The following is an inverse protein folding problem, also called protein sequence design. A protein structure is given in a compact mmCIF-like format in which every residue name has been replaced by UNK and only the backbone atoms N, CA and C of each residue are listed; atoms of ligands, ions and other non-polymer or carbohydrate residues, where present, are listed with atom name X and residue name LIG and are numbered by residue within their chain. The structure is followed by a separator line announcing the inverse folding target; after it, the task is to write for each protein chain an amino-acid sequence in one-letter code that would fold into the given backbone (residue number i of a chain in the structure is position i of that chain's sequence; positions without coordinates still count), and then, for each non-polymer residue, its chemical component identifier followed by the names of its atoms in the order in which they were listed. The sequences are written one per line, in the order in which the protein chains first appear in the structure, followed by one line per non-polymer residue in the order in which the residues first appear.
data_IF_639193782208
#
_entry.id   IF_639193782208
#
_cell.length_a   1.000
_cell.length_b   1.000
_cell.length_c   1.000
_cell.angle_alpha   90.00
_cell.angle_beta   90.00
_cell.angle_gamma   90.00
#
_symmetry.space_group_name_H-M   'P 1'
#
loop_
_entity.id
_entity.type
_entity.pdbx_description
1 polymer ?
#
# COMPACT_ATOMS: atom_id res chain seq x y z
N UNK A 1 -6.94 -57.50 -62.13
CA UNK A 1 -6.02 -57.33 -63.20
C UNK A 1 -5.15 -55.83 -63.09
N UNK A 2 -4.08 -55.55 -63.54
CA UNK A 2 -3.18 -54.56 -63.72
C UNK A 2 -3.48 -53.03 -63.57
N UNK A 3 -3.00 -52.33 -63.14
CA UNK A 3 -1.82 -52.13 -63.35
C UNK A 3 -2.31 -50.65 -63.99
N UNK A 4 -1.28 -49.46 -64.15
CA UNK A 4 -0.49 -48.37 -63.17
C UNK A 4 -0.37 -48.00 -64.72
N UNK A 5 0.59 -46.56 -63.97
CA UNK A 5 1.09 -44.82 -64.05
C UNK A 5 0.66 -44.21 -65.75
N UNK A 6 0.55 -43.00 -65.54
CA UNK A 6 1.22 -41.71 -66.05
C UNK A 6 1.45 -40.70 -65.69
N UNK A 7 2.51 -40.11 -65.24
CA UNK A 7 3.44 -38.67 -64.72
C UNK A 7 2.82 -37.45 -65.83
N UNK A 8 2.85 -36.89 -65.44
CA UNK A 8 3.62 -35.35 -65.90
C UNK A 8 3.41 -34.15 -64.70
N UNK A 9 4.54 -33.79 -64.90
CA UNK A 9 4.94 -32.64 -63.90
C UNK A 9 4.80 -31.19 -65.10
N UNK A 10 4.21 -30.34 -64.22
CA UNK A 10 4.49 -28.81 -64.72
C UNK A 10 5.07 -28.40 -63.46
N UNK A 11 5.82 -27.30 -63.42
CA UNK A 11 6.10 -26.36 -62.17
C UNK A 11 5.35 -24.91 -61.95
N UNK A 12 5.75 -24.67 -61.04
CA UNK A 12 5.91 -22.89 -60.47
C UNK A 12 4.26 -22.50 -59.91
N UNK A 13 4.48 -21.74 -58.97
CA UNK A 13 4.71 -21.02 -57.91
C UNK A 13 4.71 -21.09 -56.63
N UNK A 14 6.29 -20.36 -55.86
CA UNK A 14 5.76 -19.94 -54.86
C UNK A 14 5.15 -18.69 -54.71
N UNK A 15 3.75 -18.32 -53.30
CA UNK A 15 3.49 -17.46 -53.19
C UNK A 15 3.50 -17.13 -51.62
N UNK A 16 4.51 -16.70 -51.20
CA UNK A 16 4.57 -16.42 -49.68
C UNK A 16 3.35 -15.15 -49.41
N UNK A 17 2.61 -14.86 -49.06
CA UNK A 17 2.07 -13.69 -48.40
C UNK A 17 1.80 -13.76 -47.32
N UNK A 18 2.78 -13.58 -46.15
CA UNK A 18 3.08 -13.00 -45.13
C UNK A 18 1.74 -12.21 -44.29
N UNK A 19 1.08 -12.84 -43.90
CA UNK A 19 -0.29 -11.78 -43.14
C UNK A 19 0.07 -11.03 -41.74
N UNK A 20 0.48 -9.94 -42.52
CA UNK A 20 0.56 -9.01 -40.94
C UNK A 20 -0.12 -9.03 -39.98
N UNK A 21 0.61 -9.48 -38.57
CA UNK A 21 -0.43 -9.54 -37.38
C UNK A 21 -0.05 -8.11 -36.98
N UNK A 22 -1.68 -7.63 -36.94
CA UNK A 22 -1.57 -6.11 -36.60
C UNK A 22 -2.18 -6.10 -34.99
N UNK A 23 -0.74 -6.27 -34.05
CA UNK A 23 -0.71 -6.10 -32.94
C UNK A 23 -1.34 -4.97 -32.67
N UNK A 24 -2.80 -5.01 -31.98
CA UNK A 24 -3.39 -4.09 -30.69
C UNK A 24 -2.75 -3.97 -29.78
N UNK A 25 -1.35 -3.54 -29.11
CA UNK A 25 -1.03 -3.20 -28.01
C UNK A 25 -2.08 -2.19 -27.51
N UNK A 26 -2.88 -2.71 -26.64
CA UNK A 26 -3.49 -1.66 -25.83
C UNK A 26 -2.92 -1.07 -24.84
N UNK A 27 -2.65 0.07 -25.17
CA UNK A 27 -2.11 0.75 -23.82
C UNK A 27 -3.23 1.22 -22.53
N UNK A 28 -2.44 0.41 -21.85
CA UNK A 28 -3.41 0.52 -20.43
C UNK A 28 -3.24 2.17 -20.53
N UNK A 29 -4.57 2.32 -19.72
CA UNK A 29 -4.67 3.38 -19.29
C UNK A 29 -3.75 4.29 -18.39
N UNK A 30 -2.65 5.60 -19.28
CA UNK A 30 -1.43 5.89 -18.20
C UNK A 30 -2.54 6.31 -16.98
N UNK A 31 -2.16 5.82 -15.98
CA UNK A 31 -2.49 6.25 -14.60
C UNK A 31 -1.67 7.95 -14.59
N UNK A 32 -2.57 8.70 -14.98
CA UNK A 32 -1.83 10.45 -14.52
C UNK A 32 -1.23 10.17 -13.31
N UNK A 33 -0.02 10.15 -13.39
CA UNK A 33 1.28 10.38 -12.19
C UNK A 33 0.46 11.45 -11.50
N UNK A 34 0.27 11.49 -10.37
CA UNK A 34 -0.50 11.70 -9.43
C UNK A 34 0.53 13.16 -9.24
N UNK A 35 0.69 14.56 -10.19
CA UNK A 35 1.74 15.42 -9.64
C UNK A 35 1.31 16.37 -8.46
N UNK A 36 2.29 15.53 -7.67
CA UNK A 36 3.01 16.50 -6.65
C UNK A 36 1.76 17.20 -5.38
N UNK A 37 0.88 17.11 -4.78
CA UNK A 37 0.43 17.12 -3.72
C UNK A 37 -0.01 16.41 -2.67
N UNK A 38 0.53 15.09 -2.36
CA UNK A 38 0.33 14.19 -1.24
C UNK A 38 1.33 14.83 -0.30
N UNK A 39 1.49 14.73 0.89
CA UNK A 39 2.25 14.86 2.02
C UNK A 39 1.97 13.97 2.71
N UNK A 40 3.27 13.90 3.98
CA UNK A 40 3.13 12.71 4.98
C UNK A 40 4.40 12.95 5.60
N UNK A 41 3.90 12.94 7.20
CA UNK A 41 5.14 13.19 8.05
C UNK A 41 5.87 12.21 8.47
N UNK A 42 6.80 11.57 9.11
CA UNK A 42 7.29 10.02 9.13
C UNK A 42 7.05 10.13 10.66
N UNK A 43 7.06 8.47 10.99
CA UNK A 43 7.22 8.09 11.86
C UNK A 43 8.04 8.90 13.17
N UNK A 44 9.27 9.59 12.50
CA UNK A 44 10.31 10.08 13.60
C UNK A 44 9.79 11.80 13.74
N UNK A 45 9.19 12.46 13.24
CA UNK A 45 8.26 12.83 13.32
C UNK A 45 7.27 13.40 14.65
N UNK A 46 6.80 12.49 14.08
CA UNK A 46 5.19 11.81 15.21
C UNK A 46 5.55 11.62 16.55
N UNK A 47 6.78 10.61 16.72
CA UNK A 47 7.32 10.24 17.78
C UNK A 47 7.60 12.04 18.75
N UNK A 48 7.96 12.72 18.20
CA UNK A 48 9.00 13.49 19.02
C UNK A 48 7.91 15.28 18.81
N UNK A 49 6.71 14.64 18.11
CA UNK A 49 6.02 15.87 18.84
C UNK A 49 4.44 15.34 18.71
N UNK A 50 4.29 14.29 20.04
CA UNK A 50 3.07 14.29 20.98
C UNK A 50 1.92 15.44 20.32
N UNK A 51 2.52 16.74 20.69
CA UNK A 51 1.78 17.75 20.60
C UNK A 51 0.75 17.97 20.05
N UNK A 52 1.20 17.38 18.19
CA UNK A 52 0.50 17.49 17.28
C UNK A 52 -0.56 16.14 16.88
N UNK A 53 -0.88 15.05 17.62
CA UNK A 53 -1.61 14.22 17.85
C UNK A 53 -2.94 14.39 18.01
N UNK A 54 -3.40 15.23 16.89
CA UNK A 54 -4.93 15.83 17.09
C UNK A 54 -5.95 15.07 16.47
N UNK A 55 -7.21 15.24 16.55
CA UNK A 55 -8.16 14.95 15.98
C UNK A 55 -8.46 15.17 14.36
N UNK A 56 -8.50 16.39 14.45
CA UNK A 56 -8.67 17.47 13.62
C UNK A 56 -7.50 18.56 13.55
N UNK A 57 -7.37 18.89 11.79
CA UNK A 57 -6.10 20.63 12.14
C UNK A 57 -6.41 21.29 12.60
N UNK A 58 -7.93 21.86 13.33
CA UNK A 58 -7.94 22.77 14.17
C UNK A 58 -8.40 22.40 15.74
N UNK A 59 -8.23 21.66 15.70
CA UNK A 59 -8.19 20.84 17.38
C UNK A 59 -7.81 21.52 18.23
N UNK A 60 -8.42 21.97 19.69
CA UNK A 60 -7.32 22.78 20.64
C UNK A 60 -6.53 22.25 21.21
N UNK A 61 -6.25 20.88 21.47
CA UNK A 61 -5.50 19.89 21.66
C UNK A 61 -5.59 18.46 21.45
N UNK A 62 -4.10 18.01 21.44
CA UNK A 62 -4.31 16.30 21.37
C UNK A 62 -5.16 15.27 21.90
N UNK A 63 -6.07 14.93 20.76
CA UNK A 63 -6.79 13.80 21.43
C UNK A 63 -5.94 12.62 21.85
N UNK A 64 -4.85 12.38 20.91
CA UNK A 64 -4.36 10.98 20.85
C UNK A 64 -3.13 11.31 21.94
N UNK A 65 -2.84 10.59 22.83
CA UNK A 65 -1.48 9.94 23.40
C UNK A 65 -0.61 9.15 23.54
N UNK A 66 0.34 9.30 23.93
CA UNK A 66 1.70 7.90 23.76
C UNK A 66 0.60 6.45 24.55
N UNK A 67 0.30 6.55 25.62
CA UNK A 67 -0.96 5.49 26.04
C UNK A 67 -2.16 5.14 25.07
N UNK A 68 -2.48 5.78 24.37
CA UNK A 68 -3.40 5.23 23.02
C UNK A 68 -2.95 4.22 22.86
N UNK A 69 -4.38 3.25 22.92
CA UNK A 69 -3.96 1.89 22.64
C UNK A 69 -4.00 1.94 20.88
N UNK A 70 -3.26 0.74 20.53
CA UNK A 70 -2.87 0.58 19.05
C UNK A 70 -4.07 -0.51 18.40
N UNK A 71 -4.87 -0.87 19.60
CA UNK A 71 -6.34 -1.37 18.95
C UNK A 71 -7.37 -0.02 18.41
N UNK A 72 -7.08 1.23 18.89
CA UNK A 72 -7.53 1.90 17.70
C UNK A 72 -7.39 2.27 16.71
N UNK A 73 -6.64 1.88 16.18
CA UNK A 73 -6.60 1.53 14.64
C UNK A 73 -7.08 0.55 14.03
N UNK A 74 -6.47 -0.89 14.86
CA UNK A 74 -6.93 -2.40 14.44
C UNK A 74 -7.21 -3.03 15.50
N UNK A 75 -8.07 -4.08 15.70
CA UNK A 75 -8.62 -5.07 17.07
C UNK A 75 -7.53 -5.92 16.77
N UNK A 76 -6.46 -6.38 15.53
CA UNK A 76 -5.98 -7.61 15.15
C UNK A 76 -4.83 -6.86 15.53
N UNK A 77 -4.32 -6.34 15.53
CA UNK A 77 -2.96 -6.26 16.79
C UNK A 77 -2.70 -6.54 17.34
N UNK A 78 -4.11 -6.92 18.24
CA UNK A 78 -3.97 -7.27 19.74
C UNK A 78 -3.51 -8.60 19.85
N UNK A 79 -3.94 -9.42 18.56
CA UNK A 79 -3.10 -11.24 18.48
C UNK A 79 -1.00 -10.83 18.11
N UNK A 80 -0.75 -10.32 18.02
CA UNK A 80 1.10 -10.32 17.78
C UNK A 80 1.75 -8.78 18.87
N UNK A 81 1.05 -8.04 19.19
CA UNK A 81 1.04 -6.86 19.99
C UNK A 81 0.43 -6.28 21.22
N UNK A 82 0.50 -7.51 21.88
CA UNK A 82 -0.45 -7.20 23.29
C UNK A 82 -0.29 -5.93 23.44
N UNK A 83 -1.44 -4.87 24.28
CA UNK A 83 -0.77 -3.90 24.81
C UNK A 83 -0.56 -3.00 24.37
N UNK A 84 -0.31 -2.94 23.45
CA UNK A 84 1.07 -1.93 22.35
C UNK A 84 -0.03 -0.57 22.26
N UNK A 85 1.19 0.38 22.50
CA UNK A 85 0.27 2.06 21.88
C UNK A 85 0.88 2.69 21.21
N UNK A 86 0.32 3.79 20.92
CA UNK A 86 0.82 4.26 19.62
C UNK A 86 2.14 4.92 20.05
N UNK A 87 2.69 5.28 21.68
CA UNK A 87 4.23 5.40 21.78
C UNK A 87 5.00 4.46 21.64
N UNK A 88 4.50 2.78 21.81
CA UNK A 88 5.10 1.87 21.72
C UNK A 88 5.71 1.45 20.27
N UNK A 89 4.48 1.60 19.19
CA UNK A 89 4.49 1.08 17.94
C UNK A 89 5.06 2.43 17.57
N UNK A 90 5.31 3.75 17.31
CA UNK A 90 5.84 4.92 16.86
C UNK A 90 8.00 4.39 17.07
N UNK A 91 8.00 3.60 18.16
CA UNK A 91 9.74 3.46 18.90
C UNK A 91 9.49 1.79 18.26
N UNK A 92 9.13 1.15 17.45
CA UNK A 92 9.45 -0.03 17.20
C UNK A 92 10.33 -0.35 16.65
N UNK A 93 11.31 -1.37 16.52
CA UNK A 93 12.38 -1.59 15.64
C UNK A 93 11.72 -2.70 14.56
N UNK A 94 10.85 -3.08 14.62
CA UNK A 94 10.91 -4.73 13.87
C UNK A 94 10.90 -6.35 14.53
N UNK A 95 11.44 -6.79 13.52
CA UNK A 95 12.09 -8.05 14.01
C UNK A 95 11.92 -9.42 13.08
N UNK A 96 12.19 -10.23 13.35
CA UNK A 96 11.60 -11.62 13.21
C UNK A 96 10.10 -12.22 13.28
N UNK A 97 10.16 -12.87 12.06
CA UNK A 97 8.79 -13.58 12.41
C UNK A 97 7.01 -12.65 12.20
N UNK A 98 6.30 -13.23 12.41
CA UNK A 98 5.25 -12.42 12.79
C UNK A 98 4.65 -11.36 13.19
N UNK A 99 5.51 -11.36 14.84
CA UNK A 99 5.32 -10.06 15.50
C UNK A 99 6.03 -9.36 15.16
N UNK A 100 7.81 -9.50 14.57
CA UNK A 100 8.42 -8.28 14.01
C UNK A 100 7.80 -7.83 13.06
N UNK A 101 7.18 -8.45 11.79
CA UNK A 101 6.15 -7.35 10.77
C UNK A 101 5.38 -6.77 11.03
N UNK A 102 4.64 -7.27 12.45
CA UNK A 102 3.47 -6.59 12.82
C UNK A 102 4.53 -5.22 13.62
N UNK A 103 4.83 -5.30 14.18
CA UNK A 103 5.92 -4.40 14.48
C UNK A 103 6.45 -2.92 13.46
N UNK A 104 6.76 -3.47 12.46
CA UNK A 104 7.21 -2.05 11.73
C UNK A 104 5.31 -1.94 10.67
N UNK A 105 4.55 -2.95 10.88
CA UNK A 105 3.10 -2.02 10.30
C UNK A 105 2.80 -1.40 11.50
N UNK A 106 2.61 -1.68 12.42
CA UNK A 106 2.36 -0.63 13.83
C UNK A 106 2.99 0.86 13.95
N UNK A 107 4.55 1.18 13.48
CA UNK A 107 4.78 1.68 13.26
C UNK A 107 4.64 2.70 12.33
N UNK A 108 4.60 2.23 11.22
CA UNK A 108 3.62 2.94 9.70
C UNK A 108 2.74 2.91 9.73
N UNK A 109 1.89 2.39 10.27
CA UNK A 109 0.36 2.66 10.41
C UNK A 109 0.03 3.73 11.45
N UNK A 110 0.69 4.08 12.69
CA UNK A 110 0.36 4.79 13.73
C UNK A 110 1.01 6.03 13.02
N UNK A 111 1.84 6.35 12.41
CA UNK A 111 2.27 7.92 11.64
C UNK A 111 1.21 8.08 10.74
N UNK A 112 0.91 6.90 9.50
CA UNK A 112 -0.24 7.04 8.44
C UNK A 112 -1.58 8.06 9.33
N UNK A 113 -1.44 7.07 10.61
CA UNK A 113 -3.42 7.17 11.32
C UNK A 113 -3.17 8.94 11.36
N UNK A 114 -2.35 9.70 12.32
CA UNK A 114 -1.59 10.72 12.67
C UNK A 114 -1.57 11.86 11.55
N UNK A 115 -1.03 11.41 10.14
CA UNK A 115 -1.26 12.36 9.14
C UNK A 115 -2.44 12.56 8.58
N UNK A 116 -3.34 11.40 9.00
CA UNK A 116 -4.79 11.39 8.20
C UNK A 116 -5.71 12.45 9.27
N UNK A 117 -5.08 12.95 10.30
CA UNK A 117 -6.23 13.69 11.62
C UNK A 117 -5.53 15.41 10.82
N UNK A 118 -4.41 15.58 10.49
CA UNK A 118 -3.75 17.03 10.41
C UNK A 118 -4.26 17.30 8.91
N UNK A 119 -4.89 16.87 8.26
CA UNK A 119 -5.06 17.13 7.08
C UNK A 119 -3.95 17.80 5.48
N UNK A 120 -2.94 17.21 5.46
CA UNK A 120 -1.88 17.53 5.02
C UNK A 120 -1.84 16.36 3.42
N UNK A 121 -3.03 16.80 2.78
CA UNK A 121 -3.43 15.68 2.13
C UNK A 121 -2.65 14.86 1.44
N UNK A 122 -2.70 13.70 2.64
CA UNK A 122 -2.23 12.93 3.09
C UNK A 122 -2.81 11.63 2.03
N UNK A 123 -2.69 10.84 1.51
CA UNK A 123 -2.94 9.48 0.97
C UNK A 123 -4.15 8.65 1.25
N UNK A 124 -4.08 8.53 2.65
CA UNK A 124 -4.48 7.47 3.00
C UNK A 124 -5.85 8.00 3.91
N UNK A 125 -6.75 7.46 4.23
CA UNK A 125 -8.14 8.02 5.10
C UNK A 125 -8.47 7.16 6.38
N UNK A 126 -8.50 7.43 7.69
CA UNK A 126 -9.04 6.69 9.15
C UNK A 126 -9.78 5.26 8.67
N UNK A 127 -10.88 5.68 8.26
CA UNK A 127 -12.21 5.10 8.54
C UNK A 127 -13.13 5.10 6.80
N UNK A 128 -12.66 6.01 6.29
CA UNK A 128 -13.19 6.19 4.59
C UNK A 128 -12.32 5.79 3.89
N UNK A 129 -12.87 5.70 2.61
CA UNK A 129 -11.84 5.61 1.35
C UNK A 129 -10.79 6.68 0.95
N UNK A 130 -9.61 7.16 1.18
CA UNK A 130 -8.25 7.80 0.18
C UNK A 130 -8.62 8.51 -0.78
N UNK A 131 -7.70 9.65 -0.92
CA UNK A 131 -7.31 9.74 -2.25
C UNK A 131 -7.72 8.80 -3.29
N UNK A 132 -8.26 9.04 -4.52
CA UNK A 132 -8.27 7.89 -5.98
C UNK A 132 -8.92 6.78 -5.57
N UNK A 133 -9.23 6.63 -4.48
CA UNK A 133 -10.40 5.67 -4.14
C UNK A 133 -9.56 4.44 -3.26
N UNK A 134 -8.59 4.77 -2.82
CA UNK A 134 -7.44 3.63 -1.50
C UNK A 134 -8.63 3.54 -0.30
N UNK A 135 -8.38 2.08 -0.25
CA UNK A 135 -9.07 1.73 1.11
C UNK A 135 -8.58 2.15 2.02
N UNK A 136 -9.68 2.07 3.27
CA UNK A 136 -9.22 2.84 4.34
C UNK A 136 -8.49 2.14 5.26
N UNK A 137 -7.33 2.71 6.14
CA UNK A 137 -6.19 2.36 7.05
C UNK A 137 -6.55 1.38 7.46
N UNK A 138 -7.70 1.74 8.42
CA UNK A 138 -8.29 0.43 9.12
C UNK A 138 -8.40 -0.51 8.73
N UNK A 139 -9.24 -0.72 7.66
CA UNK A 139 -9.88 -2.09 6.65
C UNK A 139 -8.07 -2.84 6.20
N UNK A 140 -7.50 -2.22 5.45
CA UNK A 140 -5.83 -2.25 5.17
C UNK A 140 -5.19 -2.96 6.15
N UNK A 141 -4.82 -2.31 7.05
CA UNK A 141 -4.36 -2.74 8.25
C UNK A 141 -5.13 -4.11 8.97
N UNK A 142 -6.18 -4.21 8.87
CA UNK A 142 -6.67 -5.04 9.53
C UNK A 142 -6.56 -6.84 8.60
N UNK A 143 -6.73 -6.19 7.52
CA UNK A 143 -6.52 -7.40 6.41
C UNK A 143 -4.93 -8.17 6.41
N UNK A 144 -4.29 -7.26 6.60
CA UNK A 144 -3.06 -7.91 6.55
C UNK A 144 -2.54 -8.33 7.66
N UNK A 145 -3.00 -8.15 8.52
CA UNK A 145 -2.91 -8.47 10.07
C UNK A 145 -3.34 -10.60 10.13
N UNK A 146 -4.60 -10.18 9.33
CA UNK A 146 -6.01 -11.52 8.79
C UNK A 146 -5.14 -12.11 8.49
N UNK A 147 -4.40 -11.60 7.58
CA UNK A 147 -3.46 -12.96 6.71
C UNK A 147 -2.38 -13.38 7.28
N UNK A 148 -2.05 -13.65 8.45
CA UNK A 148 -1.54 -14.14 9.43
C UNK A 148 0.17 -14.32 8.41
N UNK A 149 0.23 -13.43 6.88
CA UNK A 149 1.57 -13.75 6.48
C UNK A 149 2.48 -12.63 6.45
N UNK A 150 3.67 -12.70 6.71
CA UNK A 150 4.53 -12.16 7.00
C UNK A 150 5.05 -11.55 5.67
N UNK A 151 4.73 -11.43 4.54
CA UNK A 151 5.13 -10.81 3.33
C UNK A 151 4.13 -9.70 3.27
N UNK A 152 2.52 -10.09 3.32
CA UNK A 152 1.88 -9.03 3.45
C UNK A 152 1.82 -8.19 4.10
N UNK A 153 2.08 -8.34 5.28
CA UNK A 153 2.39 -7.47 6.29
C UNK A 153 3.51 -6.44 6.11
N UNK A 154 4.57 -6.95 5.74
CA UNK A 154 5.92 -6.44 5.36
C UNK A 154 5.46 -5.17 4.32
N UNK A 155 4.79 -5.65 3.41
CA UNK A 155 4.49 -5.23 2.09
C UNK A 155 3.20 -3.72 2.33
N UNK A 156 2.43 -3.89 3.51
CA UNK A 156 1.75 -2.90 3.59
C UNK A 156 2.55 -1.94 4.40
N UNK A 157 4.16 -2.64 5.59
CA UNK A 157 4.29 -1.80 6.00
C UNK A 157 5.06 -0.73 5.40
N UNK A 158 5.86 -1.51 4.28
CA UNK A 158 6.65 -0.43 3.12
C UNK A 158 5.74 0.66 2.81
N UNK A 159 4.51 -0.08 2.11
CA UNK A 159 3.41 0.87 1.30
C UNK A 159 3.06 2.02 2.14
N UNK A 160 2.91 2.26 3.32
CA UNK A 160 2.43 3.08 4.35
C UNK A 160 3.76 4.26 4.92
N UNK A 161 4.67 2.88 4.96
CA UNK A 161 5.94 4.11 5.19
C UNK A 161 6.39 5.12 3.99
N UNK A 162 6.61 4.30 2.89
CA UNK A 162 6.84 5.11 1.61
C UNK A 162 5.88 6.74 1.92
N UNK A 163 4.51 6.50 2.62
CA UNK A 163 3.60 7.13 2.12
C UNK A 163 3.67 8.14 3.37
N UNK A 164 4.51 7.94 4.30
CA UNK A 164 4.30 8.79 4.96
C UNK A 164 5.66 9.38 5.35
N UNK A 165 6.85 9.20 4.10
CA UNK A 165 7.88 9.95 3.85
C UNK A 165 7.64 10.89 2.42
N UNK A 166 6.56 11.22 2.10
CA UNK A 166 6.16 12.03 1.05
C UNK A 166 6.33 13.25 1.14
N UNK A 167 7.05 14.04 2.38
CA UNK A 167 7.39 15.15 2.55
C UNK A 167 6.45 15.45 3.69
N UNK A 168 6.98 16.26 5.06
CA UNK A 168 6.36 16.77 5.83
C UNK A 168 6.56 18.20 6.21
N UNK A 169 5.06 19.21 5.85
CA UNK A 169 5.03 20.00 6.10
C UNK A 169 4.11 20.98 7.33
N UNK A 170 4.48 19.88 8.22
CA UNK A 170 4.74 20.47 9.86
C UNK A 170 5.72 20.75 10.79
#
# INVERSE_FOLDING_TARGET
MKNLSHRRAVAAAFLVATTLGTTLTAAGPASAEYAGTTEGCTPGYWKNHPEAWLETPDAPAPVYKEKTPLTTISNSFAAYLPDATFGSALRAKGGSGLKGAAGNLARAATASWLNATVEIAFPYRRNTAGIDGQESLRVLVTRALESRDRATILALATTLDDANNLGCPL
#
